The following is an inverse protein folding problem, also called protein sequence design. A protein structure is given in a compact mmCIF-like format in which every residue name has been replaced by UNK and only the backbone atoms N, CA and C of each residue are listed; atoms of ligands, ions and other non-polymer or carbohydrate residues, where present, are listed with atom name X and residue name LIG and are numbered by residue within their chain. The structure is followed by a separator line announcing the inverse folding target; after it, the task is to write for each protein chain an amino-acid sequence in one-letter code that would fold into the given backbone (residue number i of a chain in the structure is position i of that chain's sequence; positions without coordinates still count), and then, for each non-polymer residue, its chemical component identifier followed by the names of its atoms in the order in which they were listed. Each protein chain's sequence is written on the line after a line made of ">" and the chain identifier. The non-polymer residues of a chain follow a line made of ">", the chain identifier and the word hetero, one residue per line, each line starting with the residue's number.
data_IF_448116109599
#
_entry.id   IF_448116109599
#
_cell.length_a   1.000
_cell.length_b   1.000
_cell.length_c   1.000
_cell.angle_alpha   90.00
_cell.angle_beta   90.00
_cell.angle_gamma   90.00
#
_symmetry.space_group_name_H-M   'P 1'
#
loop_
_entity.id
_entity.type
_entity.pdbx_description
1 polymer ?
#
# COMPACT_ATOMS: atom_id res chain seq x y z
N UNK A 1 3.62 19.95 -3.56
CA UNK A 1 3.71 21.08 -2.50
C UNK A 1 3.70 22.53 -3.72
N UNK A 2 4.59 22.98 -4.52
CA UNK A 2 4.66 24.09 -5.32
C UNK A 2 3.32 24.75 -5.67
N UNK A 3 2.11 24.40 -6.10
CA UNK A 3 1.00 24.79 -6.52
C UNK A 3 0.34 25.44 -5.25
N UNK A 4 0.18 24.79 -4.33
CA UNK A 4 -0.22 25.31 -3.01
C UNK A 4 0.52 26.48 -2.39
N UNK A 5 1.54 26.04 -2.41
CA UNK A 5 2.45 27.34 -1.88
C UNK A 5 2.21 28.80 -3.04
N UNK A 6 2.42 28.51 -4.54
CA UNK A 6 2.08 29.82 -5.19
C UNK A 6 0.30 30.64 -4.87
N UNK A 7 -0.04 29.63 -4.96
CA UNK A 7 -1.84 30.12 -4.52
C UNK A 7 -1.81 30.74 -3.26
N UNK A 8 -1.39 30.10 -1.87
CA UNK A 8 -1.09 30.88 -0.85
C UNK A 8 -0.67 32.17 -1.01
N UNK A 9 0.27 31.99 -1.64
CA UNK A 9 0.90 33.71 -1.75
C UNK A 9 0.13 34.40 -2.57
N UNK A 10 -0.23 34.15 -4.00
CA UNK A 10 -0.99 34.91 -4.55
C UNK A 10 -2.53 35.65 -4.07
N UNK A 11 -2.88 34.86 -3.04
CA UNK A 11 -4.17 34.96 -1.61
C UNK A 11 -3.98 36.07 -0.86
N UNK A 12 -2.66 35.70 -0.18
CA UNK A 12 -1.90 36.53 1.03
C UNK A 12 -1.15 38.24 0.26
N UNK A 13 -0.90 38.05 -1.10
CA UNK A 13 -1.06 39.31 -1.90
C UNK A 13 -2.11 40.39 -2.31
N UNK A 14 -2.46 39.61 -2.11
CA UNK A 14 -4.39 40.23 -3.10
C UNK A 14 -5.02 41.15 -2.13
N UNK A 15 -4.82 40.01 -0.48
CA UNK A 15 -4.79 40.65 0.94
C UNK A 15 -4.30 42.12 1.69
N UNK A 16 -2.85 41.86 0.96
CA UNK A 16 -1.99 43.15 1.49
C UNK A 16 -0.98 42.22 3.09
N UNK A 17 -1.24 41.12 2.90
CA UNK A 17 -0.33 40.45 4.11
C UNK A 17 0.76 39.57 3.47
N UNK A 18 1.48 39.15 4.62
CA UNK A 18 2.58 37.82 4.01
C UNK A 18 2.32 36.54 4.44
N UNK A 19 3.00 35.75 4.24
CA UNK A 19 3.23 34.05 4.44
C UNK A 19 4.18 33.78 4.68
N UNK A 20 4.42 32.55 5.72
CA UNK A 20 5.45 31.69 5.71
C UNK A 20 4.83 30.79 5.89
N UNK A 21 5.78 29.92 4.41
CA UNK A 21 5.41 28.51 4.55
C UNK A 21 6.41 27.03 4.61
N UNK A 22 5.59 26.63 5.19
CA UNK A 22 6.54 25.25 5.68
C UNK A 22 5.84 23.61 5.19
N UNK A 23 6.77 23.47 4.68
CA UNK A 23 6.23 21.66 4.37
C UNK A 23 7.03 20.88 5.18
N UNK A 24 6.70 19.75 5.92
CA UNK A 24 6.71 19.11 6.17
C UNK A 24 6.41 17.83 5.69
N UNK A 25 7.26 16.83 5.21
CA UNK A 25 7.17 15.44 3.54
C UNK A 25 7.56 14.44 5.59
N UNK A 26 6.32 13.88 5.29
CA UNK A 26 5.99 13.16 6.36
C UNK A 26 6.34 11.80 6.01
N UNK A 27 6.39 10.88 4.62
CA UNK A 27 6.28 9.62 4.13
C UNK A 27 6.26 10.13 2.70
N UNK A 28 7.57 9.16 1.91
CA UNK A 28 6.99 9.01 0.91
C UNK A 28 6.01 8.35 -0.12
N UNK A 29 4.97 8.44 -1.14
CA UNK A 29 4.34 7.94 -1.82
C UNK A 29 4.72 6.46 -1.58
N UNK A 30 4.14 5.20 -1.42
CA UNK A 30 4.13 4.17 -1.56
C UNK A 30 4.38 3.46 -3.07
N UNK A 31 4.70 3.35 -3.85
CA UNK A 31 5.33 3.12 -5.10
C UNK A 31 5.71 1.44 -5.02
N UNK A 32 5.00 0.35 -5.21
CA UNK A 32 5.64 -1.18 -5.79
C UNK A 32 6.64 -0.54 -7.07
N UNK A 33 7.80 -1.49 -7.35
CA UNK A 33 8.66 -1.54 -8.22
C UNK A 33 7.36 -2.93 -8.99
N UNK A 34 8.32 -2.64 -10.36
CA UNK A 34 7.78 -3.84 -11.42
C UNK A 34 7.84 -5.40 -11.21
N UNK A 35 9.59 -5.29 -11.04
CA UNK A 35 9.65 -7.04 -10.86
C UNK A 35 9.21 -7.61 -9.92
N UNK A 36 9.12 -7.25 -8.38
CA UNK A 36 8.68 -7.55 -7.08
C UNK A 36 7.60 -7.30 -7.43
N UNK A 37 6.84 -6.47 -8.15
CA UNK A 37 5.55 -7.13 -8.23
C UNK A 37 4.71 -7.69 -8.91
N UNK A 38 5.78 -8.31 -10.21
CA UNK A 38 5.40 -9.28 -11.08
C UNK A 38 5.76 -10.52 -10.40
N UNK A 39 6.97 -10.53 -9.35
CA UNK A 39 7.04 -11.84 -8.56
C UNK A 39 6.13 -12.12 -7.62
N UNK A 40 5.13 -11.09 -6.99
CA UNK A 40 4.51 -11.27 -6.19
C UNK A 40 3.20 -11.47 -6.95
N UNK A 41 2.87 -11.15 -7.97
CA UNK A 41 1.39 -11.73 -8.64
C UNK A 41 1.69 -13.23 -8.64
N UNK A 42 2.62 -13.49 -9.63
CA UNK A 42 3.17 -15.19 -9.84
C UNK A 42 3.12 -16.37 -8.76
N UNK A 43 3.83 -15.66 -7.56
CA UNK A 43 3.65 -16.22 -5.86
C UNK A 43 2.45 -16.46 -5.52
N UNK A 44 1.56 -15.18 -5.33
CA UNK A 44 -0.01 -15.54 -5.25
C UNK A 44 -0.95 -16.44 -6.02
N UNK A 45 -0.54 -16.44 -7.38
CA UNK A 45 -1.34 -17.00 -8.05
C UNK A 45 -1.30 -18.62 -7.68
N UNK A 46 0.04 -18.86 -7.08
CA UNK A 46 0.28 -20.13 -7.14
C UNK A 46 -0.53 -20.89 -5.82
N UNK A 47 -1.01 -19.76 -4.92
CA UNK A 47 -1.98 -20.02 -3.60
C UNK A 47 -2.62 -20.39 -4.30
N UNK A 48 -3.48 -18.67 -4.50
CA UNK A 48 -4.89 -18.78 -4.27
C UNK A 48 -5.79 -19.15 -5.50
N UNK A 49 -4.92 -19.15 -7.02
CA UNK A 49 -5.20 -19.19 -8.12
C UNK A 49 -4.89 -17.90 -8.72
N UNK A 50 -5.31 -17.62 -9.64
CA UNK A 50 -4.99 -16.32 -11.12
C UNK A 50 -6.48 -15.98 -10.82
N UNK A 51 -7.55 -16.10 -10.67
CA UNK A 51 -8.25 -15.32 -10.92
C UNK A 51 -8.94 -14.73 -9.73
N UNK A 52 -7.90 -14.73 -8.55
CA UNK A 52 -8.36 -14.25 -7.46
C UNK A 52 -7.05 -13.24 -6.96
N UNK A 53 -6.56 -13.32 -8.04
CA UNK A 53 -5.09 -12.22 -7.49
C UNK A 53 -5.71 -10.87 -8.35
N UNK A 54 -5.68 -10.01 -7.86
CA UNK A 54 -5.93 -8.58 -7.90
C UNK A 54 -4.62 -7.79 -8.37
N UNK A 55 -5.19 -6.95 -9.79
CA UNK A 55 -3.78 -6.68 -10.00
C UNK A 55 -4.13 -4.84 -10.48
N UNK A 56 -4.87 -4.51 -10.37
CA UNK A 56 -5.75 -3.05 -10.42
C UNK A 56 -6.26 -2.13 -9.32
N UNK A 57 -6.01 -2.84 -8.39
CA UNK A 57 -6.27 -2.53 -7.25
C UNK A 57 -6.27 -0.20 -7.20
N UNK A 58 -7.56 -0.02 -6.74
CA UNK A 58 -7.76 1.13 -6.85
C UNK A 58 -6.65 1.73 -5.97
N UNK A 59 -6.27 2.76 -5.86
CA UNK A 59 -5.16 3.36 -5.70
C UNK A 59 -5.74 4.37 -4.10
N UNK A 60 -5.03 3.92 -2.81
CA UNK A 60 -5.75 4.46 -1.89
C UNK A 60 -5.02 5.38 -1.63
N UNK A 61 -5.66 6.83 -0.50
CA UNK A 61 -5.64 7.73 -0.08
C UNK A 61 -4.62 7.64 1.37
N UNK A 62 -4.84 6.42 1.89
CA UNK A 62 -4.11 6.12 3.22
C UNK A 62 -2.70 6.45 2.83
N UNK A 63 -2.17 6.71 4.04
CA UNK A 63 -0.68 6.55 4.70
C UNK A 63 -0.14 5.75 5.41
N UNK A 64 1.35 4.68 4.94
CA UNK A 64 2.02 3.78 5.38
C UNK A 64 3.36 4.00 5.28
N UNK A 65 4.21 3.83 6.33
CA UNK A 65 5.40 4.22 6.05
C UNK A 65 6.43 3.11 5.30
N UNK A 66 6.00 2.21 5.25
CA UNK A 66 6.43 1.20 3.75
C UNK A 66 6.89 1.74 2.85
N UNK A 67 6.35 2.95 2.07
CA UNK A 67 6.91 3.93 1.50
C UNK A 67 8.18 4.08 1.45
N UNK A 68 8.94 4.42 2.92
CA UNK A 68 9.85 4.85 2.53
C UNK A 68 11.04 3.89 2.73
N UNK A 69 10.72 2.51 2.99
CA UNK A 69 11.73 0.99 2.66
C UNK A 69 11.68 1.04 1.38
N UNK A 70 10.49 1.00 0.09
CA UNK A 70 10.06 1.37 -0.92
C UNK A 70 10.95 2.19 -1.89
N UNK A 71 11.05 3.60 -1.40
CA UNK A 71 11.76 4.38 -1.61
C UNK A 71 13.43 4.12 -1.49
N UNK A 72 13.81 3.69 -0.52
CA UNK A 72 15.24 2.91 -0.89
C UNK A 72 15.61 1.64 -1.66
N UNK A 73 14.58 0.69 -1.07
CA UNK A 73 15.20 -0.53 -2.48
C UNK A 73 14.01 -0.96 -3.18
N UNK A 74 14.18 -1.84 -4.28
CA UNK A 74 13.28 -2.54 -4.86
C UNK A 74 12.52 -3.35 -4.19
N UNK A 75 11.00 -2.86 -3.79
CA UNK A 75 9.92 -3.76 -3.20
C UNK A 75 8.94 -4.02 -3.57
N UNK A 76 8.00 -4.78 -3.09
CA UNK A 76 6.46 -4.59 -3.34
C UNK A 76 6.07 -4.75 -2.13
N UNK A 77 4.64 -4.04 -1.64
CA UNK A 77 3.66 -3.97 -0.48
C UNK A 77 2.57 -4.68 -1.31
N UNK A 78 2.11 -5.82 -0.89
CA UNK A 78 1.19 -6.32 -1.37
C UNK A 78 0.06 -6.99 -0.02
N UNK A 79 -1.22 -6.92 -0.71
CA UNK A 79 -2.88 -6.91 0.47
C UNK A 79 -3.24 -8.19 0.25
N UNK A 80 -3.61 -8.79 1.56
CA UNK A 80 -4.04 -9.98 1.70
C UNK A 80 -5.58 -10.10 2.27
N UNK A 81 -6.44 -10.23 1.66
CA UNK A 81 -8.18 -10.21 1.58
C UNK A 81 -8.18 -11.03 3.06
N UNK A 82 -8.90 -10.18 4.09
CA UNK A 82 -9.24 -10.52 5.32
C UNK A 82 -11.03 -10.45 5.33
N UNK A 83 -11.87 -9.58 3.93
CA UNK A 83 -12.70 -10.00 4.14
C UNK A 83 -13.75 -11.19 3.54
N UNK A 84 -14.42 -11.86 4.68
CA UNK A 84 -15.25 -13.02 4.34
C UNK A 84 -16.91 -12.73 3.94
N UNK A 85 -17.47 -13.00 2.77
CA UNK A 85 -18.91 -12.25 2.40
C UNK A 85 -19.24 -12.89 3.70
N UNK A 86 -19.28 -13.91 3.94
CA UNK A 86 -20.34 -15.42 4.86
C UNK A 86 -20.49 -14.66 6.68
N UNK A 87 -19.05 -13.96 6.76
CA UNK A 87 -19.05 -13.16 8.14
C UNK A 87 -18.74 -11.28 8.28
N UNK A 88 -20.22 -10.96 8.75
CA UNK A 88 -20.58 -9.51 8.23
C UNK A 88 -19.61 -8.45 9.16
N UNK A 89 -18.70 -9.50 10.51
CA UNK A 89 -17.95 -8.61 11.61
C UNK A 89 -16.71 -9.06 10.67
N UNK A 90 -16.60 -9.21 9.53
CA UNK A 90 -14.88 -8.79 9.14
C UNK A 90 -14.78 -7.72 7.99
N UNK A 91 -16.36 -6.92 8.04
CA UNK A 91 -16.32 -5.96 6.61
C UNK A 91 -16.34 -4.88 7.74
N UNK A 92 -15.49 -4.36 8.68
CA UNK A 92 -15.58 -3.01 8.88
C UNK A 92 -13.96 -2.81 8.55
N UNK A 93 -14.49 -1.56 8.02
CA UNK A 93 -12.40 -1.22 8.01
C UNK A 93 -11.73 -0.92 8.68
N UNK A 94 -10.18 -0.71 8.43
CA UNK A 94 -9.21 -0.41 9.38
C UNK A 94 -9.56 0.60 10.14
N UNK A 95 -9.31 0.90 11.40
CA UNK A 95 -9.36 2.27 12.19
C UNK A 95 -10.94 1.85 12.64
N UNK A 96 -11.89 0.97 12.26
CA UNK A 96 -13.40 0.90 12.82
C UNK A 96 -13.02 0.26 14.53
N UNK A 97 -13.85 0.80 15.42
CA UNK A 97 -13.92 0.17 16.50
C UNK A 97 -14.74 -1.15 16.39
N UNK A 98 -15.67 -1.63 15.31
CA UNK A 98 -15.64 -2.87 14.99
C UNK A 98 -14.93 -4.16 14.11
N UNK A 99 -13.40 -3.52 14.18
CA UNK A 99 -12.56 -3.97 13.06
C UNK A 99 -12.41 -5.55 13.16
N UNK A 100 -12.25 -6.74 12.33
CA UNK A 100 -12.22 -7.93 12.30
C UNK A 100 -11.85 -8.30 11.35
N UNK A 101 -11.06 -9.54 11.10
CA UNK A 101 -10.25 -10.15 10.47
C UNK A 101 -11.18 -11.61 10.05
N UNK A 102 -10.84 -12.09 8.93
CA UNK A 102 -11.06 -13.61 9.02
C UNK A 102 -9.63 -14.02 9.06
N UNK A 103 -9.49 -15.06 10.18
CA UNK A 103 -7.95 -15.51 10.73
C UNK A 103 -7.50 -16.62 9.73
N UNK A 104 -8.24 -16.97 8.60
CA UNK A 104 -8.02 -17.93 7.39
C UNK A 104 -6.79 -16.84 6.26
N UNK A 105 -7.00 -15.79 6.25
CA UNK A 105 -5.87 -14.48 6.27
C UNK A 105 -4.79 -14.77 6.46
N UNK A 106 -4.41 -15.20 8.00
CA UNK A 106 -3.30 -15.33 8.46
C UNK A 106 -2.49 -16.32 7.77
N UNK A 107 -3.10 -17.41 7.77
CA UNK A 107 -2.06 -18.41 6.68
C UNK A 107 -1.60 -18.58 5.21
N UNK A 108 -2.82 -17.60 4.68
CA UNK A 108 -2.81 -16.81 3.43
C UNK A 108 -1.46 -16.04 3.60
N UNK A 109 -1.25 -15.35 4.01
CA UNK A 109 -0.26 -14.40 4.55
C UNK A 109 0.62 -14.95 4.81
N UNK A 110 1.03 -15.84 5.89
CA UNK A 110 1.77 -16.90 6.44
C UNK A 110 3.09 -17.62 4.77
N UNK A 111 2.27 -17.87 3.99
CA UNK A 111 2.51 -18.91 2.65
C UNK A 111 2.73 -17.94 2.26
N UNK A 112 2.02 -16.95 1.45
CA UNK A 112 2.34 -16.02 0.79
C UNK A 112 3.91 -15.49 1.34
N UNK A 113 4.22 -15.03 2.01
CA UNK A 113 5.44 -14.06 2.70
C UNK A 113 7.00 -15.28 2.14
N UNK A 114 6.59 -16.30 2.96
CA UNK A 114 7.05 -17.38 2.62
C UNK A 114 8.07 -17.74 1.10
N UNK A 115 6.64 -18.48 0.52
CA UNK A 115 6.81 -18.68 -0.72
C UNK A 115 7.60 -17.65 -1.59
N UNK A 116 7.45 -16.04 -1.71
CA UNK A 116 7.89 -14.81 -1.72
C UNK A 116 9.00 -15.02 -1.68
N UNK A 117 9.60 -15.25 -0.53
CA UNK A 117 11.29 -15.22 -0.06
C UNK A 117 12.11 -16.43 -0.58
N UNK A 118 11.18 -18.23 -1.27
CA UNK A 118 11.70 -18.64 -1.48
C UNK A 118 12.18 -18.56 -2.83
N UNK A 119 11.12 -18.21 -3.78
CA UNK A 119 11.29 -17.95 -4.74
C UNK A 119 12.19 -16.65 -4.96
N UNK A 120 12.26 -15.56 -4.70
CA UNK A 120 13.09 -14.44 -4.47
C UNK A 120 14.83 -15.25 -4.21
N UNK A 121 15.33 -16.02 -3.48
CA UNK A 121 16.19 -16.56 -3.14
C UNK A 121 16.58 -17.88 -3.96
N UNK A 122 15.76 -18.67 -4.72
CA UNK A 122 16.25 -19.55 -5.84
C UNK A 122 16.17 -19.58 -7.38
N UNK A 123 15.74 -18.20 -7.41
CA UNK A 123 15.86 -17.70 -8.51
C UNK A 123 16.94 -16.58 -9.39
N UNK A 124 18.14 -17.00 -8.39
CA UNK A 124 18.81 -15.78 -8.11
C UNK A 124 20.32 -16.77 -8.80
N UNK A 125 20.04 -17.82 -9.69
CA UNK A 125 21.22 -18.13 -9.86
C UNK A 125 20.91 -18.45 -11.53
#
# INVERSE_FOLDING_TARGET
>A
MKRVEEIANEVAAAHRTTLSFRVHDAAAPLINHSEPAQRARKVAATIVGADNVVTDQQKSMGADDFADFLAAAPGVYGLVGSRNPDEPRTHFGHHHEQFDIDERSLVLAATYHTLYAIDYLTQSS
#
